data_IF_144119907144
#
_entry.id   IF_144119907144
#
_cell.length_a   1.000
_cell.length_b   1.000
_cell.length_c   1.000
_cell.angle_alpha   90.00
_cell.angle_beta   90.00
_cell.angle_gamma   90.00
#
_symmetry.space_group_name_H-M   'P 1'
#
loop_
_entity.id
_entity.type
_entity.pdbx_description
1 polymer ?
#
# COMPACT_ATOMS: atom_id res chain seq x y z
N UNK A 1 16.36 -3.48 5.69
CA UNK A 1 16.19 -4.49 4.79
C UNK A 1 14.31 -4.56 5.19
N UNK A 2 13.49 -4.72 4.03
CA UNK A 2 12.12 -4.79 4.54
C UNK A 2 11.68 -5.54 5.50
N UNK A 3 10.92 -5.50 5.76
CA UNK A 3 10.25 -6.93 6.74
C UNK A 3 9.40 -7.21 5.92
N UNK A 4 8.95 -8.69 5.92
CA UNK A 4 7.74 -9.28 5.46
C UNK A 4 6.84 -10.05 6.19
N UNK A 5 5.68 -9.38 6.41
CA UNK A 5 4.50 -9.78 7.44
C UNK A 5 3.54 -10.80 6.81
N UNK A 6 3.38 -12.18 7.51
CA UNK A 6 2.15 -13.14 6.46
C UNK A 6 0.71 -11.81 6.84
N UNK A 7 -0.03 -12.54 6.14
CA UNK A 7 -1.67 -11.58 5.46
C UNK A 7 -2.34 -11.90 6.33
N UNK A 8 -2.51 -13.46 7.41
CA UNK A 8 -2.79 -14.07 8.66
C UNK A 8 -2.50 -13.26 9.62
N UNK A 9 -1.27 -12.64 9.77
CA UNK A 9 -0.59 -11.93 11.28
C UNK A 9 -1.97 -11.09 12.00
N UNK A 10 -2.14 -10.98 12.93
CA UNK A 10 -2.83 -10.05 13.46
C UNK A 10 -2.59 -8.76 13.24
N UNK A 11 -1.43 -8.43 13.28
CA UNK A 11 -0.66 -6.84 12.90
C UNK A 11 -1.04 -7.01 11.46
N UNK A 12 -0.84 -7.65 10.53
CA UNK A 12 -1.12 -7.20 9.12
C UNK A 12 -2.68 -7.14 8.82
N UNK A 13 -3.22 -8.10 9.71
CA UNK A 13 -4.72 -7.59 9.63
C UNK A 13 -5.36 -6.41 9.88
N UNK A 14 -4.79 -6.22 11.02
CA UNK A 14 -4.85 -4.54 11.68
C UNK A 14 -5.20 -3.46 11.11
N UNK A 15 -4.04 -3.71 10.32
CA UNK A 15 -3.02 -2.33 9.66
C UNK A 15 -3.93 -2.17 8.45
N UNK A 16 -4.32 -3.54 7.46
CA UNK A 16 -4.72 -3.30 6.56
C UNK A 16 -6.51 -2.97 6.67
N UNK A 17 -7.20 -3.52 7.95
CA UNK A 17 -8.67 -2.82 8.12
C UNK A 17 -8.48 -1.49 8.46
N UNK A 18 -7.19 -0.94 9.57
CA UNK A 18 -7.36 0.91 9.29
C UNK A 18 -6.84 1.53 8.13
N UNK A 19 -6.28 0.72 6.96
CA UNK A 19 -6.07 1.74 5.50
C UNK A 19 -6.93 1.55 5.24
N UNK A 20 -8.09 0.44 5.37
CA UNK A 20 -9.34 0.20 4.23
C UNK A 20 -10.32 1.28 4.92
N UNK A 21 -10.59 1.29 5.85
CA UNK A 21 -11.67 1.85 6.98
C UNK A 21 -11.17 3.66 6.85
N UNK A 22 -10.35 3.99 6.19
CA UNK A 22 -9.56 5.25 6.54
C UNK A 22 -9.88 5.74 8.12
N UNK A 23 -9.20 4.23 8.33
CA UNK A 23 -9.13 5.37 10.27
C UNK A 23 -7.65 5.62 10.35
N UNK A 24 -7.58 6.78 10.42
CA UNK A 24 -6.33 7.58 10.26
C UNK A 24 -5.90 7.44 12.25
N UNK A 25 -6.52 7.47 12.94
CA UNK A 25 -6.05 7.31 14.14
C UNK A 25 -5.68 6.38 14.96
N UNK A 26 -5.98 5.07 14.07
CA UNK A 26 -5.54 3.56 14.32
C UNK A 26 -4.37 3.60 13.69
N UNK A 27 -4.55 3.79 12.56
CA UNK A 27 -3.15 3.56 11.28
C UNK A 27 -2.06 4.11 12.58
N UNK A 28 -2.30 5.57 12.31
CA UNK A 28 -1.15 6.24 13.05
C UNK A 28 -0.33 5.38 14.32
N UNK A 29 -0.69 4.82 15.34
CA UNK A 29 -0.77 4.76 16.25
C UNK A 29 0.02 3.11 15.72
N UNK A 30 -1.08 2.65 15.17
CA UNK A 30 -0.04 1.21 14.54
C UNK A 30 1.24 1.31 14.12
N UNK A 31 1.56 2.33 13.26
CA UNK A 31 3.05 2.76 12.47
C UNK A 31 4.00 3.54 13.58
N UNK A 32 3.27 4.13 15.01
CA UNK A 32 4.08 4.46 15.69
C UNK A 32 4.76 3.36 16.63
N UNK A 33 3.57 2.44 16.86
CA UNK A 33 3.92 1.13 17.78
C UNK A 33 5.29 -0.07 17.11
N UNK A 34 5.19 0.15 15.79
CA UNK A 34 5.86 -0.92 15.21
C UNK A 34 6.82 -0.06 13.89
N UNK A 35 7.87 0.49 14.50
CA UNK A 35 8.92 1.05 13.59
C UNK A 35 8.94 -0.22 12.69
N UNK A 36 8.99 0.56 11.53
CA UNK A 36 9.22 -0.12 10.49
C UNK A 36 8.30 -0.66 9.16
N UNK A 37 6.64 -0.33 10.07
CA UNK A 37 5.75 -1.43 9.76
C UNK A 37 5.67 -0.60 8.22
N UNK A 38 5.45 0.87 7.94
CA UNK A 38 5.20 1.71 6.73
C UNK A 38 5.67 0.79 5.66
N UNK A 39 7.47 0.56 5.81
CA UNK A 39 8.05 -0.16 4.83
C UNK A 39 7.99 -1.82 5.01
N UNK A 40 7.16 -2.30 5.24
CA UNK A 40 6.59 -3.82 5.53
C UNK A 40 6.11 -4.29 4.29
N UNK A 41 6.22 -5.50 3.65
CA UNK A 41 5.62 -6.18 2.65
C UNK A 41 4.77 -7.45 3.21
N UNK A 42 3.51 -7.38 2.86
CA UNK A 42 2.34 -8.29 3.50
C UNK A 42 2.56 -9.44 2.16
N UNK A 43 2.54 -10.48 2.85
CA UNK A 43 2.90 -11.77 1.72
C UNK A 43 1.18 -12.59 2.26
N UNK A 44 0.82 -12.67 0.83
CA UNK A 44 -0.47 -12.92 0.44
C UNK A 44 -0.58 -14.87 0.98
N UNK A 45 -0.93 -15.19 2.52
CA UNK A 45 -1.00 -16.84 2.32
C UNK A 45 -1.95 -17.36 2.41
N UNK A 46 -3.21 -16.78 2.16
CA UNK A 46 -4.48 -17.29 2.27
C UNK A 46 -4.87 -17.77 0.95
N UNK A 47 -4.33 -17.47 -0.02
CA UNK A 47 -4.62 -17.98 -1.28
C UNK A 47 -3.70 -18.22 -1.96
N UNK A 48 -3.19 -18.92 -1.87
CA UNK A 48 -2.16 -19.84 -2.95
C UNK A 48 -2.08 -19.67 -4.46
N UNK A 49 -3.08 -19.46 -5.12
CA UNK A 49 -3.49 -18.34 -6.69
C UNK A 49 -3.15 -17.07 -6.52
N UNK A 50 -3.46 -16.47 -5.39
CA UNK A 50 -3.33 -15.02 -5.87
C UNK A 50 -1.73 -14.41 -4.85
N UNK A 51 -0.46 -15.26 -4.63
CA UNK A 51 0.34 -14.88 -4.08
C UNK A 51 0.83 -13.62 -4.83
N UNK A 52 1.67 -13.45 -3.59
CA UNK A 52 2.47 -11.78 -3.63
C UNK A 52 2.66 -11.40 -2.31
N UNK A 53 4.03 -10.02 -2.70
CA UNK A 53 4.13 -8.66 -1.71
C UNK A 53 3.53 -7.66 -1.77
N UNK A 54 2.31 -7.33 -1.27
CA UNK A 54 2.16 -6.23 -1.56
C UNK A 54 2.43 -4.95 -0.24
N UNK A 55 2.99 -4.15 -0.59
CA UNK A 55 3.38 -2.63 0.26
C UNK A 55 2.22 -2.26 0.73
N UNK A 56 1.93 -1.54 1.88
CA UNK A 56 1.24 -1.07 2.85
C UNK A 56 0.13 0.14 1.48
N UNK A 57 0.94 1.22 1.03
CA UNK A 57 0.28 1.85 0.11
C UNK A 57 -0.07 0.98 -1.16
N UNK A 58 0.57 -0.58 -1.38
CA UNK A 58 -0.21 -0.94 -2.59
C UNK A 58 -1.56 -1.28 -1.81
N UNK A 59 -2.14 -2.01 -0.57
CA UNK A 59 -3.21 -2.13 -0.18
C UNK A 59 -3.92 -1.03 -0.06
N UNK A 60 -3.39 0.36 0.36
CA UNK A 60 -4.30 1.66 -0.15
C UNK A 60 -4.68 1.57 -1.33
N UNK A 61 -4.13 1.21 -2.26
CA UNK A 61 -4.81 1.82 -4.18
C UNK A 61 -4.83 -0.07 -4.91
N UNK A 62 -5.25 -0.77 -3.55
CA UNK A 62 -5.99 -2.02 -4.47
C UNK A 62 -7.02 -1.96 -4.43
N UNK A 63 -7.85 -2.96 -5.76
CA UNK A 63 -9.10 -2.30 -5.95
C UNK A 63 -9.91 -3.05 -4.78
N UNK A 64 -10.93 -2.55 -4.79
CA UNK A 64 -11.70 -1.52 -6.12
C UNK A 64 -11.23 -0.08 -5.53
N UNK A 65 -9.93 0.21 -4.88
CA UNK A 65 -9.30 1.50 -4.61
C UNK A 65 -10.74 2.91 -3.79
N UNK A 66 -10.58 3.87 -3.94
CA UNK A 66 -11.27 4.89 -3.09
C UNK A 66 -11.83 4.38 -2.35
N UNK A 67 -11.36 4.24 -1.28
CA UNK A 67 -11.38 4.05 0.58
C UNK A 67 -11.16 5.35 0.94
N UNK A 68 -12.17 5.13 1.82
CA UNK A 68 -12.34 6.32 3.01
C UNK A 68 -11.02 7.59 3.02
N UNK A 69 -10.89 8.10 3.24
CA UNK A 69 -9.57 9.51 3.69
C UNK A 69 -8.41 8.82 3.02
N UNK A 70 -8.67 8.56 1.45
CA UNK A 70 -7.16 7.54 0.63
C UNK A 70 -6.44 8.54 0.80
N UNK A 71 -6.32 9.76 0.75
CA UNK A 71 -5.32 10.69 0.51
C UNK A 71 -4.55 10.73 2.05
N UNK A 72 -5.01 10.56 2.93
CA UNK A 72 -4.90 11.35 4.42
C UNK A 72 -3.78 9.90 5.05
N UNK A 73 -4.73 8.76 4.46
CA UNK A 73 -3.77 7.18 4.71
C UNK A 73 -2.65 7.05 3.64
N UNK A 74 -2.62 7.60 2.27
CA UNK A 74 -1.03 7.44 1.94
C UNK A 74 -0.08 8.49 2.02
N UNK A 75 -0.54 9.93 2.96
CA UNK A 75 0.30 10.22 3.65
C UNK A 75 0.69 10.22 4.68
N UNK A 76 0.07 9.71 5.67
CA UNK A 76 0.56 9.18 6.74
C UNK A 76 1.25 7.80 6.96
N UNK A 77 1.10 7.01 5.46
CA UNK A 77 2.04 5.81 5.23
C UNK A 77 3.55 6.80 4.76
N UNK A 78 3.40 7.51 3.89
CA UNK A 78 4.80 7.83 3.30
C UNK A 78 5.36 8.47 4.59
N UNK A 79 4.82 9.24 5.73
CA UNK A 79 5.30 10.46 6.58
C UNK A 79 5.83 9.38 7.78
N UNK A 80 5.45 7.81 7.62
CA UNK A 80 6.06 6.73 8.39
C UNK A 80 7.41 5.67 7.39
N UNK A 81 8.11 6.63 6.54
CA UNK A 81 8.70 5.74 6.04
C UNK A 81 8.38 5.05 4.69
N UNK A 82 7.12 4.87 4.51
CA UNK A 82 6.55 4.07 2.78
C UNK A 82 7.41 4.57 1.50
N UNK A 83 7.70 3.82 0.79
CA UNK A 83 8.56 4.27 0.14
C UNK A 83 7.39 4.23 -1.46
N UNK A 84 6.63 5.12 -2.06
CA UNK A 84 5.50 5.74 -3.16
C UNK A 84 5.96 4.96 -4.23
N UNK A 85 7.55 4.15 -4.35
CA UNK A 85 7.94 3.63 -5.51
C UNK A 85 7.93 2.44 -5.11
N UNK A 86 7.31 1.73 -4.66
CA UNK A 86 7.82 0.53 -4.24
C UNK A 86 6.60 -0.87 -5.38
N UNK A 87 7.59 -1.29 -5.26
CA UNK A 87 7.33 -3.29 -6.26
C UNK A 87 6.38 -3.81 -5.74
N UNK A 88 5.10 -4.12 -5.98
CA UNK A 88 5.41 -5.39 -6.16
C UNK A 88 5.37 -6.96 -6.26
N UNK A 89 5.54 -7.43 -5.70
CA UNK A 89 6.29 -8.81 -5.68
C UNK A 89 5.84 -9.79 -6.20
N UNK A 90 5.43 -10.35 -7.15
CA UNK A 90 4.54 -11.56 -8.00
C UNK A 90 4.79 -11.44 -9.15
N UNK A 91 3.58 -11.65 -9.76
CA UNK A 91 3.50 -12.39 -11.35
C UNK A 91 4.17 -10.65 -12.09
N UNK A 92 3.39 -9.63 -11.32
CA UNK A 92 3.52 -8.15 -11.85
C UNK A 92 4.24 -7.37 -11.11
N UNK A 93 5.09 -6.44 -11.70
CA UNK A 93 5.76 -5.35 -10.56
C UNK A 93 5.15 -4.09 -10.84
N UNK A 94 3.91 -3.68 -10.52
CA UNK A 94 3.80 -2.47 -10.40
C UNK A 94 3.77 -1.62 -9.04
N UNK A 95 3.68 -0.17 -9.52
CA UNK A 95 3.90 0.63 -8.01
C UNK A 95 2.37 0.98 -7.51
N UNK A 96 2.00 1.48 -6.73
CA UNK A 96 1.28 2.19 -5.81
C UNK A 96 0.29 3.00 -6.98
N UNK A 97 1.21 3.75 -7.52
CA UNK A 97 0.53 4.15 -8.34
C UNK A 97 0.11 4.04 -9.72
N UNK A 98 0.40 2.94 -9.79
CA UNK A 98 0.11 1.98 -11.51
C UNK A 98 -1.70 1.65 -10.93
N UNK A 99 -1.73 0.91 -9.87
CA UNK A 99 -2.98 0.35 -9.11
C UNK A 99 -3.92 1.78 -8.86
N UNK A 100 -3.31 2.79 -8.81
CA UNK A 100 -4.30 3.98 -8.11
C UNK A 100 -4.85 4.22 -9.47
N UNK A 101 -3.78 4.39 -10.83
CA UNK A 101 -4.07 5.11 -11.96
C UNK A 101 -5.17 3.93 -12.35
N UNK A 102 -5.54 2.33 -12.46
CA UNK A 102 -6.04 1.28 -12.75
C UNK A 102 -7.36 1.82 -12.25
N UNK A 103 -7.53 1.97 -10.90
CA UNK A 103 -8.83 2.05 -10.53
C UNK A 103 -9.65 3.19 -10.62
N UNK A 104 -8.88 4.25 -11.48
CA UNK A 104 -9.37 5.65 -11.82
C UNK A 104 -9.49 6.29 -10.16
N UNK A 105 -8.68 6.22 -9.34
CA UNK A 105 -9.07 6.92 -7.78
C UNK A 105 -7.49 7.91 -8.08
N UNK A 106 -8.46 8.97 -8.24
CA UNK A 106 -8.02 10.34 -8.45
C UNK A 106 -7.36 10.82 -7.14
N UNK A 107 -8.27 10.61 -5.81
CA UNK A 107 -7.57 11.25 -4.95
C UNK A 107 -6.17 10.01 -4.45
N UNK A 108 -5.95 9.32 -4.79
CA UNK A 108 -4.48 8.75 -4.62
C UNK A 108 -3.84 8.87 -5.40
N UNK A 109 -4.47 9.16 -6.62
CA UNK A 109 -2.90 9.44 -7.78
C UNK A 109 -2.18 10.85 -7.14
N UNK A 110 -3.32 11.62 -7.21
CA UNK A 110 -2.89 12.91 -6.56
C UNK A 110 -1.70 12.86 -5.26
N UNK A 111 -2.07 11.77 -4.05
CA UNK A 111 -1.88 11.69 -3.53
C UNK A 111 -0.45 11.18 -3.03
N UNK A 112 -0.08 10.29 -4.13
CA UNK A 112 1.00 9.50 -4.38
C UNK A 112 2.02 10.83 -5.28
N UNK A 113 1.38 11.25 -6.32
CA UNK A 113 2.01 12.49 -6.71
C UNK A 113 2.80 13.49 -5.96
N UNK A 114 1.85 13.77 -5.02
CA UNK A 114 2.29 15.09 -3.96
C UNK A 114 3.33 14.32 -3.09
N UNK A 115 3.48 12.97 -3.00
CA UNK A 115 4.41 12.35 -1.93
C UNK A 115 5.87 12.08 -2.70
N UNK A 116 5.73 12.40 -3.81
CA UNK A 116 6.94 12.14 -5.24
C UNK A 116 7.02 10.36 -5.62
N UNK A 117 6.15 10.19 -5.95
CA UNK A 117 5.90 8.92 -6.55
C UNK A 117 6.13 9.24 -7.95
N UNK A 118 7.11 8.59 -8.74
CA UNK A 118 7.91 8.68 -10.10
C UNK A 118 6.27 8.07 -11.34
N UNK A 119 5.66 9.57 -11.70
CA UNK A 119 4.62 9.14 -12.82
C UNK A 119 5.35 8.22 -13.93
N UNK A 120 6.36 8.50 -14.05
CA UNK A 120 7.14 7.66 -15.28
C UNK A 120 7.70 6.46 -15.42
N UNK A 121 7.34 5.80 -14.27
CA UNK A 121 8.14 4.28 -13.64
C UNK A 121 7.26 3.17 -14.38
N UNK A 122 8.25 2.43 -14.99
CA UNK A 122 7.72 1.82 -16.18
C UNK A 122 6.61 0.34 -15.62
N UNK A 123 5.45 0.28 -16.28
CA UNK A 123 4.51 -0.34 -16.05
C UNK A 123 4.83 -1.83 -16.17
N UNK A 124 4.57 -2.40 -15.59
CA UNK A 124 5.27 -3.97 -15.48
C UNK A 124 4.21 -4.55 -16.39
N UNK A 125 3.32 -4.78 -16.53
CA UNK A 125 2.40 -5.36 -17.83
C UNK A 125 1.76 -4.88 -18.54
N UNK A 126 1.91 -3.21 -18.55
CA UNK A 126 1.03 -2.42 -19.88
C UNK A 126 1.73 -2.88 -21.06
N UNK A 127 1.11 -3.28 -21.65
CA UNK A 127 1.74 -3.90 -23.32
C UNK A 127 1.59 -2.31 -24.02
#
# INVERSE_FOLDING_TARGET
>A
MTKTIDSQDPLAVAVTQAIRQGDIPALRHLLAEHPGLASAGIAETARPDCSGIRTLLHIATDWPGHFPNGAQVIAALVEAGADPDARFSGAHTETPLHWAASNDDVAAVDSLVAAGADIEAPGAVIG
#
